data_IF_161264945948
#
_entry.id   IF_161264945948
#
_cell.length_a   1.000
_cell.length_b   1.000
_cell.length_c   1.000
_cell.angle_alpha   90.00
_cell.angle_beta   90.00
_cell.angle_gamma   90.00
#
_symmetry.space_group_name_H-M   'P 1'
#
loop_
_entity.id
_entity.type
_entity.pdbx_description
1 polymer ?
2 non-polymer ?
3 water ?
#
# COMPACT_ATOMS: atom_id res chain seq x y z
N UNK A 1 -14.10 -5.90 -9.98
CA UNK A 1 -12.82 -5.18 -10.24
C UNK A 1 -11.66 -5.84 -9.53
N UNK A 2 -10.52 -5.92 -10.22
CA UNK A 2 -9.31 -6.50 -9.65
C UNK A 2 -8.21 -5.49 -9.93
N UNK A 3 -7.37 -5.22 -8.94
CA UNK A 3 -6.28 -4.26 -9.13
C UNK A 3 -4.95 -4.99 -8.98
N UNK A 4 -4.11 -4.84 -9.99
CA UNK A 4 -2.80 -5.46 -9.97
C UNK A 4 -1.78 -4.32 -9.84
N UNK A 5 -1.05 -4.29 -8.74
CA UNK A 5 -0.05 -3.26 -8.54
C UNK A 5 1.29 -3.92 -8.74
N UNK A 6 2.09 -3.39 -9.65
CA UNK A 6 3.41 -3.95 -9.93
C UNK A 6 4.47 -3.02 -9.38
N UNK A 7 5.29 -3.51 -8.46
CA UNK A 7 6.35 -2.69 -7.92
C UNK A 7 7.62 -3.12 -8.62
N UNK A 8 8.27 -2.17 -9.31
CA UNK A 8 9.49 -2.44 -10.04
C UNK A 8 10.33 -1.18 -10.16
N UNK A 9 11.61 -1.32 -10.52
CA UNK A 9 12.48 -0.17 -10.66
C UNK A 9 12.06 0.64 -11.86
N UNK A 10 12.17 1.96 -11.75
CA UNK A 10 11.82 2.87 -12.81
C UNK A 10 12.78 2.69 -13.98
N UNK A 11 12.33 3.00 -15.19
CA UNK A 11 13.22 2.89 -16.33
C UNK A 11 12.83 2.01 -17.49
N UNK A 12 11.90 1.08 -17.29
CA UNK A 12 11.51 0.20 -18.39
C UNK A 12 10.98 1.04 -19.56
N UNK A 13 11.30 0.64 -20.80
CA UNK A 13 10.83 1.37 -21.97
C UNK A 13 9.32 1.26 -22.16
N UNK A 14 8.71 2.26 -22.81
CA UNK A 14 7.26 2.30 -23.07
C UNK A 14 6.69 0.99 -23.61
N UNK A 15 7.32 0.44 -24.65
CA UNK A 15 6.84 -0.81 -25.24
C UNK A 15 6.79 -1.98 -24.26
N UNK A 16 7.79 -2.06 -23.39
CA UNK A 16 7.84 -3.14 -22.42
C UNK A 16 6.70 -3.04 -21.40
N UNK A 17 6.45 -1.81 -20.93
CA UNK A 17 5.38 -1.57 -19.96
C UNK A 17 4.06 -1.92 -20.62
N UNK A 18 3.93 -1.52 -21.89
CA UNK A 18 2.72 -1.76 -22.66
C UNK A 18 2.43 -3.26 -22.77
N UNK A 19 3.47 -4.04 -23.05
CA UNK A 19 3.33 -5.49 -23.18
C UNK A 19 3.01 -6.13 -21.84
N UNK A 20 3.69 -5.67 -20.80
CA UNK A 20 3.47 -6.19 -19.44
C UNK A 20 2.00 -6.00 -19.07
N UNK A 21 1.52 -4.78 -19.22
CA UNK A 21 0.15 -4.45 -18.91
C UNK A 21 -0.84 -5.32 -19.71
N UNK A 22 -0.49 -5.64 -20.95
CA UNK A 22 -1.34 -6.48 -21.79
C UNK A 22 -1.39 -7.91 -21.30
N UNK A 23 -0.21 -8.52 -21.14
CA UNK A 23 -0.12 -9.90 -20.70
C UNK A 23 -0.76 -10.11 -19.34
N UNK A 24 -0.44 -9.24 -18.39
CA UNK A 24 -1.02 -9.35 -17.05
C UNK A 24 -2.54 -9.24 -17.10
N UNK A 25 -3.03 -8.28 -17.87
CA UNK A 25 -4.48 -8.09 -17.96
C UNK A 25 -5.12 -9.30 -18.59
N UNK A 26 -4.37 -10.00 -19.44
CA UNK A 26 -4.89 -11.18 -20.11
C UNK A 26 -5.08 -12.33 -19.13
N UNK A 27 -4.02 -12.64 -18.38
CA UNK A 27 -4.05 -13.72 -17.42
C UNK A 27 -5.03 -13.51 -16.27
N UNK A 28 -5.11 -12.29 -15.76
CA UNK A 28 -6.03 -11.99 -14.65
C UNK A 28 -7.49 -11.99 -15.09
N UNK A 29 -7.75 -11.47 -16.28
CA UNK A 29 -9.11 -11.41 -16.80
C UNK A 29 -9.64 -12.82 -17.00
N UNK A 30 -8.75 -13.70 -17.43
CA UNK A 30 -9.04 -15.09 -17.70
C UNK A 30 -9.33 -15.91 -16.43
N UNK A 31 -8.33 -16.06 -15.58
CA UNK A 31 -8.49 -16.85 -14.38
C UNK A 31 -9.45 -16.36 -13.31
N UNK A 32 -9.74 -15.05 -13.29
CA UNK A 32 -10.65 -14.54 -12.27
C UNK A 32 -12.02 -14.20 -12.83
N UNK A 33 -12.24 -14.57 -14.09
CA UNK A 33 -13.53 -14.29 -14.71
C UNK A 33 -13.91 -12.83 -14.58
N UNK A 34 -13.02 -11.96 -15.03
CA UNK A 34 -13.25 -10.51 -14.97
C UNK A 34 -13.20 -9.84 -16.34
N UNK A 35 -14.11 -8.90 -16.59
CA UNK A 35 -14.16 -8.16 -17.85
C UNK A 35 -13.01 -7.16 -17.86
N UNK A 36 -12.29 -7.09 -18.99
CA UNK A 36 -11.15 -6.18 -19.13
C UNK A 36 -11.28 -4.83 -18.45
N UNK A 37 -12.39 -4.13 -18.69
CA UNK A 37 -12.61 -2.82 -18.10
C UNK A 37 -12.49 -2.85 -16.59
N UNK A 38 -12.59 -4.04 -15.99
CA UNK A 38 -12.52 -4.18 -14.54
C UNK A 38 -11.16 -4.63 -14.01
N UNK A 39 -10.19 -4.80 -14.90
CA UNK A 39 -8.85 -5.20 -14.49
C UNK A 39 -8.01 -3.93 -14.61
N UNK A 40 -7.54 -3.43 -13.46
CA UNK A 40 -6.74 -2.21 -13.43
C UNK A 40 -5.31 -2.58 -13.09
N UNK A 41 -4.36 -1.97 -13.77
CA UNK A 41 -2.96 -2.23 -13.48
C UNK A 41 -2.29 -0.91 -13.13
N UNK A 42 -1.54 -0.92 -12.05
CA UNK A 42 -0.82 0.27 -11.63
C UNK A 42 0.65 -0.11 -11.56
N UNK A 43 1.48 0.72 -12.19
CA UNK A 43 2.90 0.48 -12.16
C UNK A 43 3.48 1.43 -11.13
N UNK A 44 3.92 0.85 -10.02
CA UNK A 44 4.53 1.62 -8.94
C UNK A 44 6.03 1.51 -9.20
N UNK A 45 6.58 2.50 -9.89
CA UNK A 45 8.00 2.50 -10.23
C UNK A 45 8.79 3.18 -9.13
N UNK A 46 9.76 2.46 -8.59
CA UNK A 46 10.56 3.00 -7.51
C UNK A 46 11.96 3.34 -8.00
N UNK A 47 12.53 4.39 -7.43
CA UNK A 47 13.86 4.81 -7.82
C UNK A 47 14.90 3.97 -7.12
N UNK A 48 16.10 3.93 -7.67
CA UNK A 48 17.15 3.12 -7.06
C UNK A 48 17.55 3.52 -5.65
N UNK A 49 17.37 4.79 -5.29
CA UNK A 49 17.71 5.20 -3.92
C UNK A 49 16.50 5.05 -2.97
N UNK A 50 15.49 4.28 -3.39
CA UNK A 50 14.30 4.03 -2.56
C UNK A 50 14.04 2.54 -2.36
N UNK A 51 14.93 1.70 -2.86
CA UNK A 51 14.73 0.25 -2.74
C UNK A 51 16.00 -0.42 -2.27
N UNK A 52 15.87 -1.29 -1.28
CA UNK A 52 17.05 -1.96 -0.75
C UNK A 52 16.79 -3.43 -0.47
N UNK A 53 17.86 -4.21 -0.59
CA UNK A 53 17.81 -5.65 -0.34
C UNK A 53 19.11 -5.96 0.37
N UNK A 54 19.04 -6.75 1.44
CA UNK A 54 20.26 -7.07 2.14
C UNK A 54 20.94 -5.84 2.72
N UNK A 55 20.15 -4.84 3.08
CA UNK A 55 20.67 -3.64 3.69
C UNK A 55 21.39 -2.67 2.77
N UNK A 56 21.31 -2.91 1.48
CA UNK A 56 22.00 -2.04 0.52
C UNK A 56 21.01 -1.46 -0.47
N UNK A 57 21.00 -0.13 -0.59
CA UNK A 57 20.14 0.54 -1.57
C UNK A 57 20.73 0.28 -2.97
N UNK A 58 19.86 0.12 -3.96
CA UNK A 58 20.32 -0.12 -5.33
C UNK A 58 21.19 1.04 -5.81
N UNK A 59 20.93 2.25 -5.30
CA UNK A 59 21.73 3.39 -5.70
C UNK A 59 23.19 3.27 -5.22
N UNK A 60 23.39 2.82 -3.99
CA UNK A 60 24.74 2.66 -3.45
C UNK A 60 25.43 1.45 -4.06
N UNK A 61 24.63 0.44 -4.41
CA UNK A 61 25.17 -0.77 -5.02
C UNK A 61 25.77 -0.43 -6.38
N UNK A 62 25.15 0.50 -7.09
CA UNK A 62 25.63 0.90 -8.41
C UNK A 62 26.76 1.90 -8.32
N UNK A 63 27.02 2.39 -7.12
CA UNK A 63 28.10 3.34 -6.91
C UNK A 63 27.70 4.80 -6.93
N UNK A 64 28.67 5.67 -6.64
CA UNK A 64 28.43 7.10 -6.62
C UNK A 64 29.64 7.86 -7.18
N UNK B 1 14.28 -7.73 -8.56
CA UNK B 1 13.00 -8.25 -7.99
C UNK B 1 11.81 -7.45 -8.50
N UNK B 2 10.67 -8.13 -8.57
CA UNK B 2 9.42 -7.54 -9.02
C UNK B 2 8.35 -8.03 -8.06
N UNK B 3 7.51 -7.12 -7.58
CA UNK B 3 6.44 -7.52 -6.67
C UNK B 3 5.09 -7.23 -7.31
N UNK B 4 4.22 -8.23 -7.30
CA UNK B 4 2.90 -8.06 -7.86
C UNK B 4 1.93 -8.17 -6.70
N UNK B 5 1.11 -7.15 -6.50
CA UNK B 5 0.13 -7.20 -5.43
C UNK B 5 -1.22 -7.23 -6.11
N UNK B 6 -2.01 -8.25 -5.80
CA UNK B 6 -3.35 -8.35 -6.39
C UNK B 6 -4.38 -8.02 -5.33
N UNK B 7 -5.18 -6.98 -5.57
CA UNK B 7 -6.24 -6.57 -4.66
C UNK B 7 -7.53 -7.08 -5.26
N UNK B 8 -8.22 -7.93 -4.52
CA UNK B 8 -9.46 -8.50 -4.99
C UNK B 8 -10.35 -8.89 -3.84
N UNK B 9 -11.63 -9.09 -4.14
CA UNK B 9 -12.61 -9.49 -3.13
C UNK B 9 -12.32 -10.92 -2.65
N UNK B 10 -12.51 -11.17 -1.37
CA UNK B 10 -12.30 -12.48 -0.76
C UNK B 10 -13.21 -13.50 -1.46
N UNK B 11 -12.87 -14.78 -1.38
CA UNK B 11 -13.75 -15.78 -1.97
C UNK B 11 -13.30 -16.62 -3.16
N UNK B 12 -12.19 -16.29 -3.78
CA UNK B 12 -11.73 -17.08 -4.92
C UNK B 12 -11.18 -18.42 -4.44
N UNK B 13 -11.52 -19.51 -5.15
CA UNK B 13 -11.07 -20.86 -4.82
C UNK B 13 -9.55 -21.00 -4.87
N UNK B 14 -8.98 -21.75 -3.91
CA UNK B 14 -7.53 -21.95 -3.85
C UNK B 14 -6.94 -22.42 -5.19
N UNK B 15 -7.74 -23.12 -5.98
CA UNK B 15 -7.28 -23.60 -7.28
C UNK B 15 -6.91 -22.43 -8.20
N UNK B 16 -7.83 -21.49 -8.33
CA UNK B 16 -7.62 -20.32 -9.17
C UNK B 16 -6.51 -19.41 -8.64
N UNK B 17 -6.45 -19.24 -7.32
CA UNK B 17 -5.41 -18.41 -6.72
C UNK B 17 -4.04 -18.98 -7.06
N UNK B 18 -3.94 -20.30 -6.94
CA UNK B 18 -2.70 -20.99 -7.21
C UNK B 18 -2.24 -20.85 -8.66
N UNK B 19 -3.19 -20.83 -9.58
CA UNK B 19 -2.85 -20.73 -10.98
C UNK B 19 -2.53 -19.29 -11.37
N UNK B 20 -3.26 -18.35 -10.79
CA UNK B 20 -3.04 -16.93 -11.03
C UNK B 20 -1.59 -16.63 -10.68
N UNK B 21 -1.20 -17.09 -9.50
CA UNK B 21 0.15 -16.87 -9.01
C UNK B 21 1.23 -17.45 -9.93
N UNK B 22 1.13 -18.73 -10.29
CA UNK B 22 2.13 -19.34 -11.17
C UNK B 22 2.25 -18.58 -12.50
N UNK B 23 1.10 -18.30 -13.09
CA UNK B 23 1.02 -17.58 -14.36
C UNK B 23 1.58 -16.15 -14.32
N UNK B 24 1.11 -15.37 -13.35
CA UNK B 24 1.58 -13.99 -13.23
C UNK B 24 3.09 -13.99 -13.08
N UNK B 25 3.60 -14.99 -12.36
CA UNK B 25 5.03 -15.10 -12.13
C UNK B 25 5.77 -15.41 -13.43
N UNK B 26 5.22 -16.31 -14.24
CA UNK B 26 5.86 -16.67 -15.49
C UNK B 26 5.88 -15.48 -16.45
N UNK B 27 4.73 -14.86 -16.67
CA UNK B 27 4.63 -13.72 -17.57
C UNK B 27 5.56 -12.58 -17.13
N UNK B 28 5.53 -12.27 -15.84
CA UNK B 28 6.37 -11.19 -15.32
C UNK B 28 7.84 -11.54 -15.43
N UNK B 29 8.15 -12.81 -15.19
CA UNK B 29 9.54 -13.28 -15.24
C UNK B 29 10.19 -13.16 -16.62
N UNK B 30 9.49 -13.60 -17.66
CA UNK B 30 10.05 -13.56 -19.00
C UNK B 30 10.02 -12.17 -19.64
N UNK B 31 8.89 -11.48 -19.51
CA UNK B 31 8.75 -10.15 -20.09
C UNK B 31 9.69 -9.12 -19.47
N UNK B 32 10.19 -9.39 -18.27
CA UNK B 32 11.06 -8.43 -17.58
C UNK B 32 12.45 -8.97 -17.31
N UNK B 33 12.73 -10.17 -17.79
CA UNK B 33 14.04 -10.74 -17.59
C UNK B 33 14.42 -10.82 -16.12
N UNK B 34 13.44 -11.13 -15.29
CA UNK B 34 13.67 -11.26 -13.86
C UNK B 34 13.66 -12.75 -13.52
N UNK B 35 14.58 -13.20 -12.66
CA UNK B 35 14.56 -14.63 -12.33
C UNK B 35 13.30 -15.00 -11.54
N UNK B 36 12.85 -16.24 -11.72
CA UNK B 36 11.67 -16.77 -11.05
C UNK B 36 11.67 -16.49 -9.55
N UNK B 37 12.77 -16.83 -8.90
CA UNK B 37 12.92 -16.67 -7.46
C UNK B 37 12.78 -15.21 -7.02
N UNK B 38 13.06 -14.29 -7.94
CA UNK B 38 12.99 -12.86 -7.63
C UNK B 38 11.61 -12.24 -7.88
N UNK B 39 10.63 -13.09 -8.18
CA UNK B 39 9.29 -12.60 -8.43
C UNK B 39 8.37 -12.98 -7.27
N UNK B 40 7.77 -11.96 -6.65
CA UNK B 40 6.87 -12.18 -5.53
C UNK B 40 5.46 -11.73 -5.86
N UNK B 41 4.49 -12.47 -5.32
CA UNK B 41 3.10 -12.14 -5.54
C UNK B 41 2.40 -12.12 -4.19
N UNK B 42 1.64 -11.06 -3.93
CA UNK B 42 0.90 -10.98 -2.70
C UNK B 42 -0.57 -10.76 -3.02
N UNK B 43 -1.44 -11.52 -2.36
CA UNK B 43 -2.86 -11.39 -2.59
C UNK B 43 -3.50 -10.64 -1.44
N UNK B 44 -3.97 -9.43 -1.73
CA UNK B 44 -4.62 -8.63 -0.71
C UNK B 44 -6.12 -8.87 -0.89
N UNK B 45 -6.66 -9.81 -0.10
CA UNK B 45 -8.08 -10.15 -0.21
C UNK B 45 -8.91 -9.29 0.71
N UNK B 46 -9.85 -8.57 0.12
CA UNK B 46 -10.70 -7.65 0.87
C UNK B 46 -12.08 -8.27 1.19
N UNK B 47 -12.55 -8.09 2.42
CA UNK B 47 -13.87 -8.62 2.80
C UNK B 47 -14.98 -7.81 2.16
N UNK B 48 -16.16 -8.40 2.04
CA UNK B 48 -17.27 -7.68 1.44
C UNK B 48 -17.66 -6.46 2.25
N UNK B 49 -17.39 -6.47 3.55
CA UNK B 49 -17.76 -5.29 4.34
C UNK B 49 -16.64 -4.25 4.39
N UNK B 50 -15.66 -4.37 3.49
CA UNK B 50 -14.53 -3.43 3.42
C UNK B 50 -14.34 -2.96 1.99
N UNK B 51 -15.22 -3.40 1.11
CA UNK B 51 -15.14 -3.12 -0.31
C UNK B 51 -16.40 -2.41 -0.80
N UNK B 52 -16.24 -1.22 -1.37
CA UNK B 52 -17.37 -0.44 -1.85
C UNK B 52 -17.19 0.18 -3.23
N UNK B 53 -18.30 0.26 -3.95
CA UNK B 53 -18.35 0.85 -5.29
C UNK B 53 -19.64 1.64 -5.33
N UNK B 54 -19.56 2.87 -5.84
CA UNK B 54 -20.75 3.70 -5.92
C UNK B 54 -21.43 3.98 -4.59
N UNK B 55 -20.65 4.10 -3.52
CA UNK B 55 -21.22 4.38 -2.22
C UNK B 55 -21.84 3.22 -1.46
N UNK B 56 -21.76 2.02 -2.04
CA UNK B 56 -22.36 0.86 -1.41
C UNK B 56 -21.36 -0.23 -1.04
N UNK B 57 -21.35 -0.62 0.23
CA UNK B 57 -20.49 -1.71 0.67
C UNK B 57 -21.08 -2.99 0.11
N UNK B 58 -20.24 -3.87 -0.41
CA UNK B 58 -20.79 -5.10 -0.96
C UNK B 58 -21.51 -5.93 0.08
N UNK B 59 -21.16 -5.74 1.36
CA UNK B 59 -21.80 -6.49 2.42
C UNK B 59 -23.26 -6.03 2.57
N UNK B 60 -23.59 -4.88 1.98
CA UNK B 60 -24.95 -4.35 2.09
C UNK B 60 -25.83 -4.69 0.90
N UNK B 61 -25.35 -5.51 -0.01
CA UNK B 61 -26.16 -5.91 -1.16
C UNK B 61 -26.85 -7.23 -0.81
N UNK B 62 -28.11 -7.38 -1.22
CA UNK B 62 -28.84 -8.61 -0.89
C UNK B 62 -28.26 -9.83 -1.61
N UNK B 63 -28.29 -10.96 -0.92
CA UNK B 63 -27.78 -12.20 -1.48
C UNK B 63 -26.33 -12.48 -1.13
N UNK C 1 10.06 -14.09 3.39
CA UNK C 1 10.94 -12.94 3.68
C UNK C 1 10.17 -11.91 4.52
N UNK C 2 10.68 -10.68 4.54
CA UNK C 2 10.02 -9.61 5.28
C UNK C 2 10.24 -8.31 4.52
N UNK C 3 9.19 -7.51 4.40
CA UNK C 3 9.31 -6.25 3.70
C UNK C 3 8.96 -5.12 4.64
N UNK C 4 9.80 -4.10 4.66
CA UNK C 4 9.57 -2.96 5.52
C UNK C 4 9.38 -1.78 4.59
N UNK C 5 8.24 -1.13 4.72
CA UNK C 5 7.94 0.02 3.89
C UNK C 5 7.92 1.23 4.81
N UNK C 6 8.71 2.22 4.48
CA UNK C 6 8.76 3.42 5.29
C UNK C 6 8.09 4.54 4.51
N UNK C 7 7.04 5.12 5.07
CA UNK C 7 6.38 6.23 4.43
C UNK C 7 6.84 7.46 5.18
N UNK C 8 7.49 8.37 4.47
CA UNK C 8 8.02 9.57 5.08
C UNK C 8 8.12 10.65 4.02
N UNK C 9 8.23 11.89 4.49
CA UNK C 9 8.34 13.02 3.58
C UNK C 9 9.65 12.96 2.81
N UNK C 10 9.61 13.38 1.56
CA UNK C 10 10.81 13.37 0.75
C UNK C 10 11.81 14.38 1.32
N UNK C 11 13.09 14.24 0.98
CA UNK C 11 14.07 15.21 1.44
C UNK C 11 15.23 14.73 2.31
N UNK C 12 15.16 13.52 2.84
CA UNK C 12 16.24 13.03 3.69
C UNK C 12 17.52 12.82 2.91
N UNK C 13 18.67 13.22 3.50
CA UNK C 13 19.97 13.08 2.84
C UNK C 13 20.30 11.61 2.61
N UNK C 14 21.07 11.31 1.57
CA UNK C 14 21.46 9.93 1.24
C UNK C 14 22.06 9.16 2.41
N UNK C 15 22.86 9.83 3.23
CA UNK C 15 23.51 9.14 4.35
C UNK C 15 22.50 8.72 5.40
N UNK C 16 21.49 9.56 5.61
CA UNK C 16 20.46 9.23 6.59
C UNK C 16 19.68 8.01 6.12
N UNK C 17 19.41 7.98 4.83
CA UNK C 17 18.66 6.88 4.24
C UNK C 17 19.43 5.57 4.29
N UNK C 18 20.72 5.61 3.98
CA UNK C 18 21.45 4.36 4.00
C UNK C 18 21.60 3.83 5.43
N UNK C 19 21.76 4.72 6.40
CA UNK C 19 21.86 4.25 7.78
C UNK C 19 20.52 3.67 8.22
N UNK C 20 19.43 4.34 7.86
CA UNK C 20 18.11 3.85 8.23
C UNK C 20 17.90 2.44 7.65
N UNK C 21 18.24 2.26 6.38
CA UNK C 21 18.09 0.96 5.74
C UNK C 21 18.94 -0.11 6.44
N UNK C 22 20.18 0.22 6.81
CA UNK C 22 21.04 -0.73 7.51
C UNK C 22 20.42 -1.12 8.85
N UNK C 23 20.05 -0.13 9.65
CA UNK C 23 19.47 -0.38 10.97
C UNK C 23 18.19 -1.22 10.92
N UNK C 24 17.29 -0.89 9.99
CA UNK C 24 16.04 -1.64 9.83
C UNK C 24 16.32 -3.09 9.41
N UNK C 25 17.30 -3.26 8.52
CA UNK C 25 17.62 -4.56 8.01
C UNK C 25 18.21 -5.46 9.09
N UNK C 26 19.17 -4.95 9.85
CA UNK C 26 19.79 -5.76 10.89
C UNK C 26 18.77 -6.11 11.97
N UNK C 27 17.96 -5.14 12.38
CA UNK C 27 16.98 -5.37 13.44
C UNK C 27 15.89 -6.34 13.02
N UNK C 28 15.36 -6.19 11.81
CA UNK C 28 14.29 -7.08 11.35
C UNK C 28 14.85 -8.49 11.24
N UNK C 29 16.05 -8.59 10.71
CA UNK C 29 16.70 -9.88 10.54
C UNK C 29 16.96 -10.54 11.89
N UNK C 30 17.36 -9.72 12.85
CA UNK C 30 17.69 -10.18 14.19
C UNK C 30 16.48 -10.66 14.98
N UNK C 31 15.45 -9.83 15.04
CA UNK C 31 14.27 -10.13 15.81
C UNK C 31 13.33 -11.16 15.21
N UNK C 32 13.35 -11.32 13.89
CA UNK C 32 12.46 -12.27 13.23
C UNK C 32 13.13 -13.55 12.71
N UNK C 33 14.46 -13.63 12.81
CA UNK C 33 15.15 -14.80 12.32
C UNK C 33 15.06 -14.93 10.81
N UNK C 34 15.07 -13.80 10.10
CA UNK C 34 14.99 -13.83 8.64
C UNK C 34 16.38 -13.57 8.08
N UNK C 35 16.75 -14.31 7.02
CA UNK C 35 18.08 -14.10 6.44
C UNK C 35 18.27 -12.62 6.14
N UNK C 36 19.40 -12.07 6.60
CA UNK C 36 19.72 -10.65 6.40
C UNK C 36 19.60 -10.25 4.93
N UNK C 37 20.03 -11.13 4.04
CA UNK C 37 19.99 -10.83 2.63
C UNK C 37 18.59 -10.80 2.04
N UNK C 38 17.62 -11.39 2.74
CA UNK C 38 16.24 -11.46 2.26
C UNK C 38 15.38 -10.31 2.72
N UNK C 39 15.89 -9.47 3.62
CA UNK C 39 15.09 -8.35 4.10
C UNK C 39 15.10 -7.24 3.05
N UNK C 40 13.91 -6.77 2.71
CA UNK C 40 13.77 -5.73 1.72
C UNK C 40 13.19 -4.49 2.39
N UNK C 41 13.62 -3.32 1.93
CA UNK C 41 13.14 -2.07 2.49
C UNK C 41 12.76 -1.19 1.31
N UNK C 42 11.59 -0.58 1.37
CA UNK C 42 11.19 0.33 0.33
C UNK C 42 10.86 1.66 1.02
N UNK C 43 11.33 2.75 0.44
CA UNK C 43 11.10 4.08 0.98
C UNK C 43 10.05 4.72 0.09
N UNK C 44 8.87 4.92 0.66
CA UNK C 44 7.79 5.55 -0.06
C UNK C 44 7.91 7.02 0.36
N UNK C 45 8.65 7.80 -0.41
CA UNK C 45 8.85 9.21 -0.09
C UNK C 45 7.72 10.04 -0.71
N UNK C 46 6.95 10.69 0.14
CA UNK C 46 5.80 11.49 -0.30
C UNK C 46 6.22 12.95 -0.50
N UNK C 47 5.73 13.56 -1.58
CA UNK C 47 6.05 14.96 -1.85
C UNK C 47 5.36 15.83 -0.82
N UNK C 48 5.91 17.02 -0.57
CA UNK C 48 5.29 17.93 0.40
C UNK C 48 3.87 18.31 -0.03
N UNK C 49 3.61 18.34 -1.33
CA UNK C 49 2.28 18.68 -1.79
C UNK C 49 1.37 17.47 -1.96
N UNK C 50 1.75 16.36 -1.34
CA UNK C 50 0.94 15.13 -1.38
C UNK C 50 0.70 14.58 0.02
N UNK C 51 1.18 15.31 1.02
CA UNK C 51 1.14 14.91 2.42
C UNK C 51 0.43 15.94 3.30
N UNK C 52 -0.72 15.55 3.85
CA UNK C 52 -1.51 16.46 4.67
C UNK C 52 -1.84 15.91 6.06
N UNK C 53 -1.93 16.83 7.01
CA UNK C 53 -2.31 16.52 8.40
C UNK C 53 -3.16 17.71 8.84
N UNK C 54 -4.24 17.43 9.56
CA UNK C 54 -5.09 18.52 10.01
C UNK C 54 -5.66 19.32 8.86
N UNK C 55 -5.91 18.64 7.73
CA UNK C 55 -6.48 19.28 6.56
C UNK C 55 -5.56 20.19 5.75
N UNK C 56 -4.29 20.25 6.10
CA UNK C 56 -3.37 21.11 5.38
C UNK C 56 -2.19 20.37 4.77
N UNK C 57 -1.94 20.64 3.49
CA UNK C 57 -0.81 20.03 2.78
C UNK C 57 0.49 20.65 3.29
N UNK C 58 1.51 19.83 3.49
CA UNK C 58 2.78 20.31 4.01
C UNK C 58 3.37 21.44 3.17
N UNK C 59 3.17 21.38 1.86
CA UNK C 59 3.71 22.41 0.98
C UNK C 59 3.09 23.77 1.32
N UNK C 60 1.82 23.78 1.73
CA UNK C 60 1.13 25.03 2.07
C UNK C 60 1.56 25.48 3.45
N UNK C 61 1.63 24.54 4.38
CA UNK C 61 2.04 24.83 5.74
C UNK C 61 3.44 25.44 5.73
N UNK C 62 4.40 24.71 5.16
CA UNK C 62 5.78 25.16 5.08
C UNK C 62 5.97 26.37 4.18
N UNK C 63 5.21 26.42 3.08
CA UNK C 63 5.31 27.53 2.16
C UNK C 63 3.96 28.15 1.85
N UNK D 1 5.71 12.95 11.24
CA UNK D 1 5.25 11.55 11.38
C UNK D 1 5.91 10.63 10.35
N UNK D 2 6.12 9.39 10.74
CA UNK D 2 6.71 8.40 9.85
C UNK D 2 5.94 7.13 10.17
N UNK D 3 5.58 6.38 9.12
CA UNK D 3 4.85 5.16 9.31
C UNK D 3 5.71 4.02 8.78
N UNK D 4 5.87 2.98 9.59
CA UNK D 4 6.64 1.83 9.16
C UNK D 4 5.61 0.73 8.99
N UNK D 5 5.56 0.13 7.81
CA UNK D 5 4.62 -0.97 7.57
C UNK D 5 5.47 -2.20 7.37
N UNK D 6 5.23 -3.22 8.18
CA UNK D 6 6.02 -4.44 8.06
C UNK D 6 5.14 -5.53 7.46
N UNK D 7 5.56 -6.09 6.34
CA UNK D 7 4.82 -7.17 5.71
C UNK D 7 5.55 -8.45 6.07
N UNK D 8 4.84 -9.35 6.76
CA UNK D 8 5.43 -10.61 7.16
C UNK D 8 4.34 -11.65 7.30
N UNK D 9 4.75 -12.91 7.28
CA UNK D 9 3.77 -13.99 7.44
C UNK D 9 3.17 -13.96 8.84
N UNK D 10 1.88 -14.23 8.95
CA UNK D 10 1.23 -14.26 10.25
C UNK D 10 1.81 -15.41 11.07
N UNK D 11 1.56 -15.38 12.37
CA UNK D 11 2.04 -16.45 13.22
C UNK D 11 2.95 -16.03 14.35
N UNK D 12 3.51 -14.83 14.27
CA UNK D 12 4.40 -14.35 15.33
C UNK D 12 3.68 -14.12 16.64
N UNK D 13 4.25 -14.61 17.75
CA UNK D 13 3.64 -14.44 19.06
C UNK D 13 3.59 -12.96 19.48
N UNK D 14 2.64 -12.61 20.35
CA UNK D 14 2.50 -11.22 20.81
C UNK D 14 3.79 -10.60 21.34
N UNK D 15 4.55 -11.35 22.12
CA UNK D 15 5.79 -10.83 22.68
C UNK D 15 6.78 -10.42 21.59
N UNK D 16 6.82 -11.19 20.50
CA UNK D 16 7.73 -10.89 19.41
C UNK D 16 7.29 -9.62 18.65
N UNK D 17 5.98 -9.47 18.45
CA UNK D 17 5.44 -8.30 17.75
C UNK D 17 5.73 -7.04 18.56
N UNK D 18 5.51 -7.14 19.85
CA UNK D 18 5.73 -6.04 20.79
C UNK D 18 7.21 -5.60 20.75
N UNK D 19 8.12 -6.57 20.78
CA UNK D 19 9.55 -6.26 20.74
C UNK D 19 9.91 -5.57 19.43
N UNK D 20 9.44 -6.14 18.32
CA UNK D 20 9.70 -5.57 16.99
C UNK D 20 9.24 -4.11 16.91
N UNK D 21 8.01 -3.84 17.34
CA UNK D 21 7.47 -2.50 17.30
C UNK D 21 8.24 -1.51 18.15
N UNK D 22 8.63 -1.95 19.34
CA UNK D 22 9.37 -1.09 20.25
C UNK D 22 10.76 -0.74 19.69
N UNK D 23 11.50 -1.73 19.19
CA UNK D 23 12.83 -1.47 18.64
C UNK D 23 12.81 -0.64 17.35
N UNK D 24 11.87 -0.92 16.46
CA UNK D 24 11.81 -0.14 15.23
C UNK D 24 11.48 1.31 15.56
N UNK D 25 10.56 1.50 16.50
CA UNK D 25 10.16 2.85 16.90
C UNK D 25 11.32 3.67 17.46
N UNK D 26 12.08 3.08 18.38
CA UNK D 26 13.22 3.77 19.00
C UNK D 26 14.22 4.17 17.92
N UNK D 27 14.53 3.21 17.05
CA UNK D 27 15.49 3.45 15.99
C UNK D 27 15.05 4.53 15.00
N UNK D 28 13.81 4.47 14.53
CA UNK D 28 13.34 5.46 13.57
C UNK D 28 13.25 6.84 14.20
N UNK D 29 12.74 6.90 15.42
CA UNK D 29 12.59 8.16 16.12
C UNK D 29 13.94 8.89 16.22
N UNK D 30 14.93 8.20 16.75
CA UNK D 30 16.25 8.80 16.91
C UNK D 30 16.86 9.19 15.57
N UNK D 31 16.97 8.20 14.68
CA UNK D 31 17.58 8.39 13.38
C UNK D 31 16.93 9.45 12.50
N UNK D 32 15.60 9.53 12.50
CA UNK D 32 14.94 10.50 11.65
C UNK D 32 14.61 11.79 12.38
N UNK D 33 14.84 11.79 13.69
CA UNK D 33 14.56 12.99 14.48
C UNK D 33 13.08 13.27 14.57
N UNK D 34 12.28 12.21 14.66
CA UNK D 34 10.83 12.34 14.77
C UNK D 34 10.43 12.10 16.22
N UNK D 35 9.42 12.82 16.71
CA UNK D 35 8.94 12.64 18.09
C UNK D 35 8.54 11.19 18.26
N UNK D 36 9.02 10.59 19.35
CA UNK D 36 8.74 9.19 19.63
C UNK D 36 7.28 8.82 19.42
N UNK D 37 6.38 9.68 19.88
CA UNK D 37 4.95 9.42 19.75
C UNK D 37 4.42 9.57 18.34
N UNK D 38 5.21 10.17 17.45
CA UNK D 38 4.82 10.39 16.05
C UNK D 38 5.25 9.26 15.13
N UNK D 39 5.88 8.24 15.68
CA UNK D 39 6.31 7.10 14.87
C UNK D 39 5.24 6.04 15.02
N UNK D 40 4.69 5.64 13.87
CA UNK D 40 3.62 4.64 13.81
C UNK D 40 4.11 3.37 13.11
N UNK D 41 3.68 2.22 13.63
CA UNK D 41 4.06 0.98 13.02
C UNK D 41 2.78 0.18 12.72
N UNK D 42 2.70 -0.38 11.53
CA UNK D 42 1.55 -1.19 11.17
C UNK D 42 2.09 -2.54 10.77
N UNK D 43 1.52 -3.62 11.32
CA UNK D 43 1.98 -4.95 10.97
C UNK D 43 0.98 -5.54 10.00
N UNK D 44 1.42 -5.76 8.78
CA UNK D 44 0.56 -6.33 7.76
C UNK D 44 0.91 -7.82 7.68
N UNK D 45 0.17 -8.64 8.42
CA UNK D 45 0.43 -10.08 8.45
C UNK D 45 -0.32 -10.79 7.33
N UNK D 46 0.43 -11.50 6.52
CA UNK D 46 -0.12 -12.19 5.36
C UNK D 46 -0.30 -13.68 5.65
N UNK D 47 -1.36 -14.27 5.10
CA UNK D 47 -1.59 -15.70 5.30
C UNK D 47 -0.67 -16.44 4.34
N UNK D 48 -0.38 -17.69 4.66
CA UNK D 48 0.49 -18.47 3.82
C UNK D 48 -0.15 -18.68 2.45
N UNK D 49 -1.47 -18.66 2.38
CA UNK D 49 -2.12 -18.84 1.08
C UNK D 49 -2.35 -17.52 0.35
N UNK D 50 -1.61 -16.48 0.74
CA UNK D 50 -1.71 -15.18 0.10
C UNK D 50 -0.34 -14.66 -0.31
N UNK D 51 0.70 -15.46 -0.10
CA UNK D 51 2.05 -15.02 -0.44
C UNK D 51 2.78 -16.08 -1.23
N UNK D 52 3.34 -15.67 -2.38
CA UNK D 52 4.07 -16.58 -3.24
C UNK D 52 5.42 -16.02 -3.61
N UNK D 53 6.35 -16.94 -3.84
CA UNK D 53 7.71 -16.61 -4.23
C UNK D 53 8.05 -17.65 -5.30
N UNK D 54 8.66 -17.22 -6.40
CA UNK D 54 8.99 -18.17 -7.44
C UNK D 54 7.78 -18.95 -7.93
N UNK D 55 6.65 -18.27 -8.02
CA UNK D 55 5.44 -18.89 -8.51
C UNK D 55 4.73 -19.89 -7.60
N UNK D 56 5.20 -20.06 -6.38
CA UNK D 56 4.58 -21.03 -5.47
C UNK D 56 4.06 -20.42 -4.15
N UNK D 57 2.78 -20.65 -3.90
CA UNK D 57 2.14 -20.15 -2.68
C UNK D 57 2.75 -20.87 -1.50
N UNK D 58 3.00 -20.14 -0.41
CA UNK D 58 3.59 -20.78 0.75
C UNK D 58 2.70 -21.82 1.39
N UNK D 59 1.41 -21.78 1.08
CA UNK D 59 0.48 -22.76 1.63
C UNK D 59 0.77 -24.12 0.97
N UNK D 60 1.35 -24.09 -0.23
CA UNK D 60 1.68 -25.32 -0.94
C UNK D 60 3.12 -25.73 -0.65
N UNK D 61 4.02 -24.75 -0.60
CA UNK D 61 5.43 -25.02 -0.32
C UNK D 61 5.61 -25.57 1.09
N UNK D 62 4.58 -25.43 1.91
CA UNK D 62 4.62 -25.90 3.30
C UNK D 62 4.43 -27.41 3.36
N UNK E 1 -5.64 7.67 15.23
CA UNK E 1 -5.59 8.44 13.96
C UNK E 1 -6.15 7.63 12.80
N UNK E 2 -6.38 8.32 11.68
CA UNK E 2 -6.91 7.68 10.49
C UNK E 2 -6.12 8.21 9.30
N UNK E 3 -5.84 7.34 8.34
CA UNK E 3 -5.10 7.75 7.17
C UNK E 3 -5.96 7.49 5.96
N UNK E 4 -6.12 8.50 5.12
CA UNK E 4 -6.91 8.35 3.92
C UNK E 4 -5.94 8.50 2.76
N UNK E 5 -5.82 7.45 1.95
CA UNK E 5 -4.93 7.49 0.81
C UNK E 5 -5.81 7.60 -0.43
N UNK E 6 -5.54 8.61 -1.25
CA UNK E 6 -6.32 8.79 -2.46
C UNK E 6 -5.44 8.47 -3.66
N UNK E 7 -5.82 7.44 -4.40
CA UNK E 7 -5.09 7.06 -5.61
C UNK E 7 -5.86 7.66 -6.77
N UNK E 8 -5.18 8.50 -7.54
CA UNK E 8 -5.81 9.17 -8.68
C UNK E 8 -4.74 9.61 -9.69
N UNK E 9 -5.13 9.76 -10.93
CA UNK E 9 -4.21 10.21 -11.97
C UNK E 9 -3.66 11.59 -11.62
N UNK E 10 -2.40 11.84 -11.97
CA UNK E 10 -1.82 13.14 -11.67
C UNK E 10 -2.47 14.15 -12.63
N UNK E 11 -2.28 15.44 -12.36
CA UNK E 11 -2.83 16.45 -13.24
C UNK E 11 -3.94 17.31 -12.67
N UNK E 12 -4.51 16.93 -11.53
CA UNK E 12 -5.56 17.74 -10.95
C UNK E 12 -5.01 19.10 -10.51
N UNK E 13 -5.84 20.15 -10.56
CA UNK E 13 -5.39 21.49 -10.15
C UNK E 13 -5.08 21.50 -8.64
N UNK E 14 -4.10 22.30 -8.22
CA UNK E 14 -3.77 22.36 -6.79
C UNK E 14 -4.94 22.70 -5.87
N UNK E 15 -5.84 23.58 -6.33
CA UNK E 15 -6.98 23.96 -5.49
C UNK E 15 -7.98 22.82 -5.31
N UNK E 16 -8.09 21.97 -6.34
CA UNK E 16 -9.00 20.83 -6.25
C UNK E 16 -8.45 19.89 -5.20
N UNK E 17 -7.14 19.66 -5.25
CA UNK E 17 -6.50 18.79 -4.29
C UNK E 17 -6.60 19.38 -2.90
N UNK E 18 -6.40 20.68 -2.75
CA UNK E 18 -6.49 21.30 -1.42
C UNK E 18 -7.87 21.12 -0.84
N UNK E 19 -8.87 21.39 -1.67
CA UNK E 19 -10.27 21.28 -1.26
C UNK E 19 -10.60 19.85 -0.86
N UNK E 20 -10.15 18.90 -1.68
CA UNK E 20 -10.38 17.49 -1.40
C UNK E 20 -9.81 17.13 -0.02
N UNK E 21 -8.57 17.53 0.22
CA UNK E 21 -7.93 17.25 1.49
C UNK E 21 -8.70 17.85 2.66
N UNK E 22 -9.10 19.10 2.50
CA UNK E 22 -9.83 19.80 3.55
C UNK E 22 -11.18 19.12 3.83
N UNK E 23 -11.95 18.86 2.77
CA UNK E 23 -13.25 18.22 2.91
C UNK E 23 -13.16 16.79 3.50
N UNK E 24 -12.21 16.01 3.01
CA UNK E 24 -12.03 14.64 3.50
C UNK E 24 -11.72 14.65 5.00
N UNK E 25 -10.86 15.57 5.42
CA UNK E 25 -10.45 15.69 6.80
C UNK E 25 -11.61 16.08 7.72
N UNK E 26 -12.38 17.09 7.33
CA UNK E 26 -13.52 17.53 8.14
C UNK E 26 -14.50 16.38 8.36
N UNK E 27 -14.86 15.74 7.26
CA UNK E 27 -15.80 14.64 7.30
C UNK E 27 -15.29 13.42 8.06
N UNK E 28 -14.03 13.04 7.85
CA UNK E 28 -13.49 11.88 8.57
C UNK E 28 -13.40 12.21 10.06
N UNK E 29 -13.00 13.43 10.37
CA UNK E 29 -12.86 13.86 11.75
C UNK E 29 -14.17 13.81 12.52
N UNK E 30 -15.19 14.44 11.96
CA UNK E 30 -16.51 14.50 12.58
C UNK E 30 -17.17 13.14 12.67
N UNK E 31 -17.16 12.42 11.55
CA UNK E 31 -17.77 11.12 11.46
C UNK E 31 -17.13 10.04 12.32
N UNK E 32 -15.82 10.07 12.46
CA UNK E 32 -15.14 9.05 13.24
C UNK E 32 -14.70 9.54 14.61
N UNK E 33 -15.06 10.78 14.94
CA UNK E 33 -14.68 11.33 16.23
C UNK E 33 -13.18 11.39 16.45
N UNK E 34 -12.42 11.52 15.36
CA UNK E 34 -10.97 11.61 15.45
C UNK E 34 -10.58 13.09 15.49
N UNK E 35 -9.60 13.45 16.32
CA UNK E 35 -9.22 14.85 16.38
C UNK E 35 -8.70 15.31 15.00
N UNK E 36 -9.11 16.50 14.62
CA UNK E 36 -8.76 17.10 13.34
C UNK E 36 -7.28 16.95 12.95
N UNK E 37 -6.38 17.09 13.92
CA UNK E 37 -4.94 16.97 13.65
C UNK E 37 -4.47 15.54 13.45
N UNK E 38 -5.27 14.57 13.89
CA UNK E 38 -4.93 13.16 13.76
C UNK E 38 -5.39 12.53 12.44
N UNK E 39 -6.06 13.33 11.61
CA UNK E 39 -6.50 12.80 10.34
C UNK E 39 -5.46 13.16 9.30
N UNK E 40 -4.96 12.14 8.62
CA UNK E 40 -3.95 12.33 7.60
C UNK E 40 -4.38 11.89 6.24
N UNK E 41 -4.00 12.67 5.24
CA UNK E 41 -4.33 12.34 3.86
C UNK E 41 -3.05 12.26 3.04
N UNK E 42 -2.95 11.22 2.22
CA UNK E 42 -1.81 11.02 1.34
C UNK E 42 -2.36 10.95 -0.07
N UNK E 43 -1.79 11.76 -0.94
CA UNK E 43 -2.22 11.77 -2.33
C UNK E 43 -1.22 10.97 -3.14
N UNK E 44 -1.70 9.83 -3.65
CA UNK E 44 -0.89 8.97 -4.47
C UNK E 44 -1.28 9.27 -5.91
N UNK E 45 -0.52 10.16 -6.53
CA UNK E 45 -0.78 10.55 -7.91
C UNK E 45 -0.04 9.64 -8.86
N UNK E 46 -0.79 8.95 -9.71
CA UNK E 46 -0.20 8.02 -10.65
C UNK E 46 -0.03 8.69 -12.02
N UNK E 47 1.06 8.36 -12.70
CA UNK E 47 1.33 8.92 -14.01
C UNK E 47 0.50 8.19 -15.05
N UNK E 48 0.20 8.89 -16.14
CA UNK E 48 -0.58 8.28 -17.20
C UNK E 48 0.11 7.07 -17.78
N UNK E 49 1.44 7.05 -17.73
CA UNK E 49 2.16 5.90 -18.26
C UNK E 49 2.37 4.82 -17.20
N UNK E 50 1.60 4.89 -16.11
CA UNK E 50 1.69 3.89 -15.02
C UNK E 50 0.28 3.41 -14.61
N UNK E 51 -0.71 3.81 -15.39
CA UNK E 51 -2.11 3.51 -15.05
C UNK E 51 -2.80 2.91 -16.25
N UNK E 52 -3.32 1.69 -16.09
CA UNK E 52 -3.99 0.99 -17.17
C UNK E 52 -5.32 0.41 -16.76
N UNK E 53 -6.20 0.30 -17.74
CA UNK E 53 -7.52 -0.28 -17.55
C UNK E 53 -7.83 -0.97 -18.86
N UNK E 54 -8.25 -2.24 -18.79
CA UNK E 54 -8.57 -2.95 -20.00
C UNK E 54 -7.35 -3.24 -20.86
N UNK E 55 -6.20 -3.34 -20.21
CA UNK E 55 -4.97 -3.62 -20.92
C UNK E 55 -4.38 -2.40 -21.63
N UNK E 56 -4.94 -1.22 -21.39
CA UNK E 56 -4.44 -0.02 -22.05
C UNK E 56 -3.95 1.11 -21.14
N UNK E 57 -2.67 1.46 -21.27
CA UNK E 57 -2.08 2.53 -20.48
C UNK E 57 -2.78 3.81 -20.88
N UNK E 58 -3.12 4.66 -19.91
CA UNK E 58 -3.80 5.89 -20.27
C UNK E 58 -2.92 6.83 -21.10
N UNK E 59 -1.62 6.66 -21.03
CA UNK E 59 -0.72 7.48 -21.82
C UNK E 59 -0.96 7.17 -23.29
N UNK E 60 -1.46 5.98 -23.56
CA UNK E 60 -1.77 5.58 -24.93
C UNK E 60 -3.22 5.94 -25.22
N UNK E 61 -3.71 6.96 -24.52
CA UNK E 61 -5.08 7.43 -24.66
C UNK E 61 -6.09 6.32 -24.36
N UNK F 1 -11.41 6.55 -12.72
CA UNK F 1 -11.52 5.85 -11.42
C UNK F 1 -10.65 6.52 -10.35
N UNK F 2 -11.16 6.53 -9.12
CA UNK F 2 -10.44 7.08 -7.99
C UNK F 2 -10.62 6.07 -6.88
N UNK F 3 -9.54 5.77 -6.19
CA UNK F 3 -9.62 4.79 -5.11
C UNK F 3 -9.26 5.42 -3.78
N UNK F 4 -10.18 5.36 -2.84
CA UNK F 4 -9.93 5.90 -1.52
C UNK F 4 -9.71 4.72 -0.61
N UNK F 5 -8.54 4.66 0.00
CA UNK F 5 -8.22 3.59 0.91
C UNK F 5 -8.15 4.23 2.29
N UNK F 6 -8.97 3.72 3.19
CA UNK F 6 -8.98 4.26 4.54
C UNK F 6 -8.28 3.27 5.46
N UNK F 7 -7.24 3.73 6.16
CA UNK F 7 -6.55 2.87 7.10
C UNK F 7 -7.04 3.33 8.48
N UNK F 8 -7.66 2.42 9.23
CA UNK F 8 -8.20 2.74 10.55
C UNK F 8 -8.22 1.47 11.40
N UNK F 9 -8.31 1.65 12.72
CA UNK F 9 -8.33 0.53 13.64
C UNK F 9 -9.65 -0.22 13.47
N UNK F 10 -9.60 -1.55 13.50
CA UNK F 10 -10.82 -2.36 13.38
C UNK F 10 -11.77 -1.99 14.55
N UNK F 11 -13.02 -2.43 14.48
CA UNK F 11 -13.95 -2.14 15.57
C UNK F 11 -15.16 -1.25 15.30
N UNK F 12 -15.08 -0.40 14.28
CA UNK F 12 -16.19 0.49 13.97
C UNK F 12 -17.46 -0.28 13.61
N UNK F 13 -18.62 0.20 14.09
CA UNK F 13 -19.87 -0.48 13.80
C UNK F 13 -20.24 -0.30 12.34
N UNK F 14 -20.99 -1.27 11.78
CA UNK F 14 -21.43 -1.24 10.39
C UNK F 14 -22.05 0.08 9.96
N UNK F 15 -22.92 0.62 10.80
CA UNK F 15 -23.59 1.86 10.42
C UNK F 15 -22.60 2.98 10.15
N UNK F 16 -21.60 3.11 11.00
CA UNK F 16 -20.60 4.16 10.82
C UNK F 16 -19.76 3.90 9.57
N UNK F 17 -19.49 2.63 9.28
CA UNK F 17 -18.72 2.32 8.11
C UNK F 17 -19.53 2.59 6.84
N UNK F 18 -20.82 2.26 6.84
CA UNK F 18 -21.56 2.53 5.61
C UNK F 18 -21.77 4.02 5.46
N UNK F 19 -21.90 4.73 6.57
CA UNK F 19 -22.04 6.20 6.49
C UNK F 19 -20.75 6.85 5.97
N UNK F 20 -19.60 6.32 6.37
CA UNK F 20 -18.32 6.87 5.93
C UNK F 20 -18.15 6.65 4.43
N UNK F 21 -18.38 5.42 3.99
CA UNK F 21 -18.24 5.07 2.58
C UNK F 21 -19.15 5.93 1.70
N UNK F 22 -20.35 6.22 2.22
CA UNK F 22 -21.31 7.03 1.48
C UNK F 22 -20.84 8.47 1.32
N UNK F 23 -20.43 9.09 2.42
CA UNK F 23 -19.95 10.47 2.42
C UNK F 23 -18.69 10.66 1.59
N UNK F 24 -17.75 9.71 1.69
CA UNK F 24 -16.51 9.79 0.91
C UNK F 24 -16.80 9.70 -0.57
N UNK F 25 -17.75 8.83 -0.93
CA UNK F 25 -18.07 8.68 -2.33
C UNK F 25 -18.72 9.94 -2.90
N UNK F 26 -19.69 10.47 -2.17
CA UNK F 26 -20.40 11.67 -2.60
C UNK F 26 -19.46 12.88 -2.76
N UNK F 27 -18.51 13.02 -1.84
CA UNK F 27 -17.56 14.13 -1.91
C UNK F 27 -16.56 13.93 -3.05
N UNK F 28 -16.02 12.74 -3.15
CA UNK F 28 -15.05 12.43 -4.19
C UNK F 28 -15.67 12.57 -5.58
N UNK F 29 -16.91 12.08 -5.72
CA UNK F 29 -17.61 12.15 -7.00
C UNK F 29 -17.77 13.61 -7.39
N UNK F 30 -18.27 14.40 -6.45
CA UNK F 30 -18.50 15.82 -6.63
C UNK F 30 -17.22 16.57 -6.95
N UNK F 31 -16.36 16.73 -5.94
CA UNK F 31 -15.10 17.44 -6.11
C UNK F 31 -14.28 17.04 -7.32
N UNK F 32 -14.20 15.75 -7.61
CA UNK F 32 -13.39 15.29 -8.75
C UNK F 32 -14.17 14.99 -10.02
N UNK F 33 -15.49 15.11 -9.95
CA UNK F 33 -16.31 14.84 -11.12
C UNK F 33 -16.18 13.44 -11.66
N UNK F 34 -16.21 12.45 -10.77
CA UNK F 34 -16.10 11.06 -11.17
C UNK F 34 -17.46 10.40 -11.01
N UNK F 35 -17.78 9.43 -11.88
CA UNK F 35 -19.08 8.77 -11.77
C UNK F 35 -19.04 7.81 -10.58
N UNK F 36 -20.12 7.78 -9.81
CA UNK F 36 -20.20 6.91 -8.62
C UNK F 36 -19.60 5.53 -8.77
N UNK F 37 -19.85 4.89 -9.91
CA UNK F 37 -19.34 3.54 -10.14
C UNK F 37 -17.82 3.53 -10.21
N UNK F 38 -17.23 4.67 -10.52
CA UNK F 38 -15.79 4.76 -10.62
C UNK F 38 -15.12 5.15 -9.30
N UNK F 39 -15.93 5.46 -8.30
CA UNK F 39 -15.39 5.82 -7.00
C UNK F 39 -15.42 4.55 -6.16
N UNK F 40 -14.24 4.04 -5.84
CA UNK F 40 -14.13 2.82 -5.05
C UNK F 40 -13.52 3.16 -3.71
N UNK F 41 -14.00 2.50 -2.68
CA UNK F 41 -13.47 2.73 -1.35
C UNK F 41 -13.09 1.36 -0.80
N UNK F 42 -11.92 1.31 -0.17
CA UNK F 42 -11.42 0.08 0.42
C UNK F 42 -11.14 0.40 1.89
N UNK F 43 -11.67 -0.39 2.79
CA UNK F 43 -11.42 -0.12 4.20
C UNK F 43 -10.36 -1.09 4.70
N UNK F 44 -9.17 -0.56 4.95
CA UNK F 44 -8.08 -1.39 5.44
C UNK F 44 -8.14 -1.33 6.97
N UNK F 45 -8.87 -2.26 7.56
CA UNK F 45 -9.00 -2.26 9.02
C UNK F 45 -7.85 -3.01 9.66
N UNK F 46 -7.13 -2.31 10.52
CA UNK F 46 -5.98 -2.93 11.15
C UNK F 46 -6.41 -3.44 12.53
N UNK F 47 -5.91 -4.62 12.92
CA UNK F 47 -6.26 -5.18 14.22
C UNK F 47 -5.52 -4.46 15.32
N UNK F 48 -6.08 -4.49 16.52
CA UNK F 48 -5.45 -3.82 17.64
C UNK F 48 -4.04 -4.36 17.93
N UNK F 49 -3.81 -5.61 17.56
CA UNK F 49 -2.50 -6.23 17.79
C UNK F 49 -1.57 -6.01 16.60
N UNK F 50 -1.92 -5.07 15.72
CA UNK F 50 -1.10 -4.79 14.55
C UNK F 50 -0.90 -3.28 14.38
N UNK F 51 -1.46 -2.51 15.32
CA UNK F 51 -1.45 -1.06 15.24
C UNK F 51 -0.70 -0.45 16.42
N UNK F 52 0.37 0.29 16.13
CA UNK F 52 1.19 0.90 17.18
C UNK F 52 1.52 2.37 16.94
N UNK F 53 1.68 3.08 18.05
CA UNK F 53 2.04 4.49 18.08
C UNK F 53 2.88 4.65 19.36
N UNK F 54 3.96 5.41 19.28
CA UNK F 54 4.77 5.57 20.47
C UNK F 54 5.37 4.27 20.94
N UNK F 55 5.52 3.32 20.02
CA UNK F 55 6.11 2.03 20.38
C UNK F 55 5.21 1.11 21.17
N UNK F 56 3.93 1.44 21.24
CA UNK F 56 2.97 0.64 21.97
C UNK F 56 1.83 0.11 21.09
N UNK F 57 1.66 -1.21 21.06
CA UNK F 57 0.58 -1.82 20.29
C UNK F 57 -0.73 -1.50 21.01
N UNK F 58 -1.77 -1.18 20.23
CA UNK F 58 -3.06 -0.82 20.82
C UNK F 58 -3.59 -1.93 21.71
N UNK F 59 -3.33 -3.18 21.35
CA UNK F 59 -3.81 -4.30 22.12
C UNK F 59 -3.20 -4.31 23.53
N UNK F 60 -2.05 -3.67 23.67
CA UNK F 60 -1.35 -3.56 24.95
C UNK F 60 -1.78 -2.31 25.68
N UNK F 61 -2.62 -1.51 25.02
CA UNK F 61 -3.12 -0.26 25.57
C UNK F 61 -3.07 -0.17 27.08
N UNK F 62 -2.18 0.70 27.55
CA UNK F 62 -1.95 0.94 28.96
C UNK F 62 -3.11 1.71 29.58
N UNK F 63 -3.50 2.81 28.95
CA UNK F 63 -4.60 3.61 29.45
C UNK F 63 -4.30 4.38 30.73
X LIG G 1 2.48 -2.19 -0.56
X LIG G 1 2.64 -0.75 -0.85
X LIG G 1 1.81 -2.38 0.74
X LIG G 1 1.65 -2.79 -1.62
X LIG G 1 3.80 -2.83 -0.54
X LIG H 1 -0.09 1.55 2.52
X LIG H 1 -0.98 2.70 2.28
X LIG H 1 -0.61 0.72 3.62
X LIG H 1 0.00 0.74 1.29
X LIG H 1 1.26 2.04 2.86
X LIG I 1 -2.17 0.28 -2.40
X LIG I 1 -3.24 1.27 -2.46
X LIG I 1 -1.81 0.03 -1.00
X LIG I 1 -2.61 -0.98 -3.02
X LIG I 1 -1.01 0.80 -3.14
#
# INVERSE_FOLDING_TARGET
MVVLKVTLLEGRPPEKKRELVRRLTEMASRLLGEPYEEVRVILYEVRRDQWAAGGVLFSDKEGT
MVVLKVTLLEGRPPEKKRELVRRLTEMASRLLGEPYEEVRVILYEVRRDQWAAGGVLFSDKEGT
MVVLKVTLLEGRPPEKKRELVRRLTEMASRLLGEPYEEVRVILYEVRRDQWAAGGVLFSDKEGT
MVVLKVTLLEGRPPEKKRELVRRLTEMASRLLGEPYEEVRVILYEVRRDQWAAGGVLFSDKEGT
MVVLKVTLLEGRPPEKKRELVRRLTEMASRLLGEPYEEVRVILYEVRRDQWAAGGVLFSDKEGT
MVVLKVTLLEGRPPEKKRELVRRLTEMASRLLGEPYEEVRVILYEVRRDQWAAGGVLFSDKEGT
SO4 S O1 O2 O3 O4
SO4 S O1 O2 O3 O4
SO4 S O1 O2 O3 O4
#
